data_IF_902977604433
#
_entry.id   IF_902977604433
#
_cell.length_a   1.000
_cell.length_b   1.000
_cell.length_c   1.000
_cell.angle_alpha   90.00
_cell.angle_beta   90.00
_cell.angle_gamma   90.00
#
_symmetry.space_group_name_H-M   'P 1'
#
loop_
_entity.id
_entity.type
_entity.pdbx_description
1 polymer ?
#
# COMPACT_ATOMS: atom_id res chain seq x y z
N UNK A 1 4.13 -16.17 16.19
CA UNK A 1 3.00 -15.00 15.68
C UNK A 1 3.40 -14.07 14.76
N UNK A 2 3.51 -14.10 13.48
CA UNK A 2 4.36 -12.97 12.49
C UNK A 2 3.05 -11.66 12.64
N UNK A 3 3.74 -10.81 13.63
CA UNK A 3 3.06 -9.39 13.72
C UNK A 3 4.11 -8.52 12.53
N UNK A 4 3.23 -7.16 12.11
CA UNK A 4 4.00 -6.58 11.49
C UNK A 4 5.24 -6.05 12.27
N UNK A 5 6.32 -5.74 11.12
CA UNK A 5 7.77 -5.41 11.07
C UNK A 5 7.66 -3.98 11.30
N UNK A 6 8.46 -3.08 12.15
CA UNK A 6 8.31 -2.02 12.16
C UNK A 6 9.78 -1.78 11.18
N UNK A 7 9.57 -0.51 10.38
CA UNK A 7 10.42 0.05 9.38
C UNK A 7 10.15 1.58 9.25
N UNK A 8 11.68 1.72 9.53
CA UNK A 8 11.92 3.70 9.37
C UNK A 8 12.43 4.33 8.48
N UNK A 9 12.07 5.19 8.16
CA UNK A 9 12.15 5.70 6.57
C UNK A 9 12.97 7.36 7.26
N UNK A 10 13.08 8.19 6.49
CA UNK A 10 13.54 9.57 6.80
C UNK A 10 12.94 10.15 7.66
N UNK A 11 11.49 10.03 7.29
CA UNK A 11 10.34 10.85 8.16
C UNK A 11 9.06 10.02 8.37
N UNK A 12 8.75 8.75 8.36
CA UNK A 12 7.90 7.71 8.37
C UNK A 12 8.35 6.68 9.20
N UNK A 13 7.59 5.90 10.14
CA UNK A 13 7.26 4.97 10.83
C UNK A 13 5.90 3.60 10.32
N UNK A 14 6.82 2.67 9.74
CA UNK A 14 5.72 2.02 9.10
C UNK A 14 5.52 0.78 10.32
N UNK A 15 4.73 0.43 10.91
CA UNK A 15 4.41 -0.16 12.13
C UNK A 15 2.85 -0.83 12.14
N UNK A 16 2.69 -1.74 12.83
CA UNK A 16 1.52 -2.51 13.20
C UNK A 16 0.29 -1.46 13.21
N UNK A 17 -1.01 -2.22 13.00
CA UNK A 17 -2.28 -1.08 13.07
C UNK A 17 -2.28 -0.89 15.00
N UNK A 18 -2.65 -0.30 15.62
CA UNK A 18 -3.20 0.02 17.19
C UNK A 18 -4.89 0.43 17.04
N UNK A 19 -4.97 -0.23 18.21
CA UNK A 19 -6.28 0.37 18.19
C UNK A 19 -7.34 1.95 17.91
N UNK A 20 -6.07 3.34 18.57
CA UNK A 20 -6.01 4.55 18.28
C UNK A 20 -6.06 4.51 16.80
N UNK A 21 -5.89 4.09 15.86
CA UNK A 21 -5.50 4.43 14.09
C UNK A 21 -7.11 4.15 13.41
N UNK A 22 -7.99 3.11 14.27
CA UNK A 22 -9.15 2.94 13.92
C UNK A 22 -10.24 3.83 13.21
N UNK A 23 -10.08 5.06 14.37
CA UNK A 23 -11.27 5.99 14.15
C UNK A 23 -10.65 6.99 12.63
N UNK A 24 -9.61 7.17 12.79
CA UNK A 24 -8.96 7.70 11.25
C UNK A 24 -9.38 7.30 9.77
N UNK A 25 -9.19 6.04 10.25
CA UNK A 25 -9.31 4.67 9.00
C UNK A 25 -11.11 4.83 9.26
N UNK A 26 -11.74 4.48 10.10
CA UNK A 26 -13.45 4.36 9.52
C UNK A 26 -13.96 5.68 8.63
N UNK A 27 -13.37 7.37 9.29
CA UNK A 27 -13.16 8.19 8.85
C UNK A 27 -12.76 8.48 7.74
N UNK A 28 -11.98 7.74 7.22
CA UNK A 28 -11.57 8.04 5.84
C UNK A 28 -12.45 7.25 4.74
N UNK A 29 -12.45 6.39 5.37
CA UNK A 29 -13.50 4.89 4.60
C UNK A 29 -14.99 5.54 4.27
N UNK A 30 -15.36 5.94 5.37
CA UNK A 30 -16.28 6.86 5.22
C UNK A 30 -17.07 7.80 4.00
N UNK A 31 -15.63 8.23 3.69
CA UNK A 31 -15.81 9.56 3.08
C UNK A 31 -15.71 9.36 1.18
N UNK A 32 -16.30 10.17 0.86
CA UNK A 32 -16.02 9.75 -0.99
C UNK A 32 -14.44 9.57 -1.47
N UNK A 33 -13.27 9.47 -0.36
CA UNK A 33 -11.78 9.57 -0.86
C UNK A 33 -11.91 8.14 -0.68
N UNK A 34 -12.97 7.28 -0.29
CA UNK A 34 -12.70 5.40 -0.61
C UNK A 34 -13.46 4.78 -1.77
N UNK A 35 -13.81 5.67 -2.33
CA UNK A 35 -14.49 5.60 -3.65
C UNK A 35 -13.72 4.63 -4.40
N UNK A 36 -12.40 4.29 -4.43
CA UNK A 36 -11.87 3.68 -5.53
C UNK A 36 -11.07 2.24 -4.73
N UNK A 37 -11.73 2.23 -3.24
CA UNK A 37 -11.45 1.41 -2.41
C UNK A 37 -12.71 0.51 -1.90
N UNK A 38 -13.44 0.57 -2.45
CA UNK A 38 -14.85 -0.27 -2.43
C UNK A 38 -15.48 0.24 -1.00
N UNK A 39 -14.91 1.93 -1.45
CA UNK A 39 -15.86 2.98 -0.22
C UNK A 39 -17.24 3.85 -1.25
N UNK A 40 -17.95 4.58 0.04
CA UNK A 40 -17.66 4.71 1.20
C UNK A 40 -18.16 3.42 1.73
N UNK A 41 -17.72 3.69 3.35
CA UNK A 41 -18.05 2.24 4.11
C UNK A 41 -18.76 2.79 5.30
N UNK A 42 -20.01 1.77 6.15
CA UNK A 42 -20.31 2.03 7.36
C UNK A 42 -19.13 2.18 8.00
N UNK A 43 -18.85 2.15 9.78
CA UNK A 43 -17.91 2.01 10.47
C UNK A 43 -17.93 0.67 10.85
N UNK A 44 -19.46 -0.18 10.70
CA UNK A 44 -19.04 -1.67 10.64
C UNK A 44 -18.20 -2.59 10.07
N UNK A 45 -18.50 -1.76 8.91
CA UNK A 45 -18.01 -2.40 7.56
C UNK A 45 -16.28 -2.33 7.59
N UNK A 46 -16.15 -0.44 8.06
CA UNK A 46 -14.52 -0.26 8.31
C UNK A 46 -14.06 -0.99 9.40
N UNK A 47 -14.63 -1.71 9.98
CA UNK A 47 -13.87 -2.42 11.03
C UNK A 47 -13.37 -3.60 11.16
N UNK A 48 -14.26 -4.49 10.21
CA UNK A 48 -14.07 -5.29 9.69
C UNK A 48 -12.74 -5.56 8.69
N UNK A 49 -12.79 -4.05 8.10
CA UNK A 49 -11.62 -4.53 6.55
C UNK A 49 -10.16 -4.07 7.79
N UNK A 50 -10.47 -2.90 8.30
CA UNK A 50 -9.07 -3.10 9.78
C UNK A 50 -8.74 -3.94 10.10
N UNK A 51 -9.92 -5.25 11.18
CA UNK A 51 -9.19 -6.32 11.46
C UNK A 51 -8.84 -7.07 10.49
N UNK A 52 -9.19 -7.30 9.00
CA UNK A 52 -9.04 -8.08 7.83
C UNK A 52 -7.35 -7.59 7.93
N UNK A 53 -6.77 -6.22 7.46
CA UNK A 53 -5.90 -5.91 7.52
C UNK A 53 -4.49 -6.32 8.18
N UNK A 54 -5.26 -6.35 9.56
CA UNK A 54 -4.09 -6.52 10.54
C UNK A 54 -3.63 -7.98 11.04
N UNK A 55 -5.11 -9.00 10.57
CA UNK A 55 -4.79 -10.23 10.59
C UNK A 55 -4.30 -10.75 9.41
N UNK A 56 -4.04 -10.33 8.54
CA UNK A 56 -3.44 -11.09 6.97
C UNK A 56 -2.03 -11.43 7.92
N UNK A 57 -1.36 -10.40 8.70
CA UNK A 57 0.27 -10.96 9.16
C UNK A 57 0.45 -11.93 9.82
N UNK A 58 -0.81 -12.13 10.68
CA UNK A 58 -0.71 -13.63 11.72
C UNK A 58 -0.86 -14.79 10.57
N UNK A 59 -2.09 -14.70 9.04
CA UNK A 59 -2.42 -15.58 8.64
C UNK A 59 -1.68 -15.83 7.79
N UNK A 60 -0.81 -15.02 7.23
CA UNK A 60 0.27 -14.59 5.62
C UNK A 60 1.68 -14.36 5.94
N UNK A 61 1.84 -13.74 6.78
CA UNK A 61 3.39 -13.14 6.75
C UNK A 61 3.07 -11.94 6.23
N UNK A 62 2.23 -11.23 5.77
CA UNK A 62 2.57 -9.79 5.70
C UNK A 62 0.74 -9.10 5.39
N UNK A 63 0.98 -7.69 5.00
CA UNK A 63 -0.37 -7.23 4.97
C UNK A 63 -0.40 -5.91 5.31
N UNK A 64 -1.18 -5.10 6.39
CA UNK A 64 -1.14 -3.67 6.27
C UNK A 64 -0.49 -2.88 7.29
N UNK A 65 0.66 -1.82 7.11
CA UNK A 65 1.36 -0.90 8.28
C UNK A 65 0.43 0.52 8.48
N UNK A 66 0.59 0.57 9.57
CA UNK A 66 0.02 1.87 9.99
C UNK A 66 1.27 2.60 9.67
N UNK A 67 1.27 4.26 9.29
CA UNK A 67 2.60 4.86 8.68
C UNK A 67 2.25 6.17 9.34
N UNK A 68 2.94 5.84 10.45
CA UNK A 68 3.18 7.08 11.71
C UNK A 68 4.10 8.46 11.04
N UNK A 69 4.09 9.26 11.33
CA UNK A 69 4.99 10.41 11.22
C UNK A 69 6.35 10.70 12.00
N UNK A 70 7.01 10.26 12.08
CA UNK A 70 8.38 10.50 13.55
C UNK A 70 8.71 11.95 13.52
N UNK A 71 7.82 12.91 13.36
CA UNK A 71 7.98 14.31 13.94
C UNK A 71 7.42 14.29 15.23
N UNK A 72 6.30 13.73 15.40
CA UNK A 72 5.02 13.79 16.08
C UNK A 72 4.02 13.19 16.19
N UNK A 73 4.15 11.96 15.49
CA UNK A 73 3.34 10.35 16.01
C UNK A 73 2.28 10.47 15.27
N UNK A 74 2.16 11.46 14.38
CA UNK A 74 0.92 11.50 14.17
C UNK A 74 0.47 10.12 13.13
N UNK A 75 -1.06 9.65 13.17
CA UNK A 75 -1.15 8.43 11.78
C UNK A 75 -1.36 9.07 10.65
N UNK A 76 -0.69 8.79 9.71
CA UNK A 76 -0.99 9.48 8.01
C UNK A 76 -1.54 9.11 6.91
N UNK A 77 -1.36 7.82 7.36
CA UNK A 77 -2.42 6.60 6.01
C UNK A 77 -2.09 5.29 6.66
N UNK A 78 -2.00 4.45 5.43
CA UNK A 78 -1.84 3.12 5.49
C UNK A 78 -1.07 2.74 4.01
N UNK A 79 -0.23 1.61 4.19
CA UNK A 79 0.53 0.98 3.03
C UNK A 79 0.17 -0.60 3.31
N UNK A 80 0.21 -1.31 2.24
CA UNK A 80 -0.33 -2.66 2.76
C UNK A 80 0.54 -3.25 1.36
N UNK A 81 0.67 -4.70 1.93
CA UNK A 81 1.17 -6.06 0.73
C UNK A 81 0.05 -7.15 1.10
N UNK A 82 -1.33 -6.74 0.51
CA UNK A 82 -2.12 -8.09 0.30
C UNK A 82 -2.25 -8.48 -0.87
N UNK A 83 -2.77 -10.16 -0.41
CA UNK A 83 -2.73 -11.29 -1.10
C UNK A 83 -4.31 -12.04 -0.60
N UNK A 84 -5.47 -11.20 -0.74
CA UNK A 84 -6.46 -12.33 -0.31
C UNK A 84 -6.82 -13.13 -1.15
N UNK A 85 -7.51 -14.17 -0.77
CA UNK A 85 -7.93 -15.41 -1.98
C UNK A 85 -8.38 -14.87 -3.40
N UNK A 86 -8.77 -14.09 -3.73
CA UNK A 86 -9.27 -13.71 -5.04
C UNK A 86 -8.66 -12.59 -5.29
N UNK A 87 -7.15 -12.52 -5.30
CA UNK A 87 -6.09 -11.27 -5.73
C UNK A 87 -5.00 -12.83 -6.61
N UNK A 88 -4.94 -12.21 -7.61
CA UNK A 88 -3.83 -13.04 -8.64
C UNK A 88 -3.03 -13.18 -7.92
N UNK A 89 -2.08 -12.00 -7.54
CA UNK A 89 -0.73 -11.29 -7.15
C UNK A 89 -1.15 -10.49 -5.65
N UNK A 90 0.39 -10.40 -5.25
CA UNK A 90 0.82 -9.54 -4.46
C UNK A 90 0.95 -8.35 -4.63
N UNK A 91 -0.41 -7.37 -3.66
CA UNK A 91 -0.51 -6.24 -4.13
C UNK A 91 -0.18 -5.37 -3.21
N UNK A 92 0.89 -4.24 -3.66
CA UNK A 92 1.21 -3.29 -2.85
C UNK A 92 0.10 -1.96 -3.04
N UNK A 93 -0.69 -1.44 -2.12
CA UNK A 93 -2.11 -0.72 -1.86
C UNK A 93 -1.29 0.33 -0.82
N UNK A 94 -1.70 1.41 -1.10
CA UNK A 94 -1.54 2.80 -0.21
C UNK A 94 -2.74 3.54 0.25
N UNK A 95 -3.01 4.73 1.31
CA UNK A 95 -3.67 5.96 1.37
C UNK A 95 -3.13 6.40 1.58
N UNK A 96 -3.22 7.93 1.78
CA UNK A 96 -2.52 9.09 2.98
C UNK A 96 -4.33 9.92 3.25
N UNK A 97 -4.36 10.14 4.47
CA UNK A 97 -5.29 10.60 5.73
C UNK A 97 -5.76 11.95 5.01
N UNK A 98 -6.35 12.60 4.99
CA UNK A 98 -6.69 14.00 4.38
C UNK A 98 -5.81 15.45 5.19
N UNK A 99 -5.44 16.19 4.79
CA UNK A 99 -4.34 17.05 5.50
C UNK A 99 -2.83 16.40 5.19
N UNK A 100 -2.38 14.93 4.99
CA UNK A 100 -1.19 14.53 4.59
C UNK A 100 -1.04 14.79 3.06
N UNK A 101 -1.47 14.79 2.17
CA UNK A 101 -1.17 14.87 0.72
C UNK A 101 -0.30 15.13 0.12
N UNK A 102 0.13 15.74 -0.69
CA UNK A 102 1.09 16.35 -1.46
C UNK A 102 2.83 16.28 -0.63
N UNK A 103 2.78 15.87 0.92
CA UNK A 103 4.26 16.08 1.35
C UNK A 103 4.74 14.97 1.02
N UNK A 104 4.34 13.92 -0.33
CA UNK A 104 5.53 12.44 -0.60
C UNK A 104 5.38 11.28 0.63
N UNK A 105 4.34 11.73 1.28
CA UNK A 105 4.50 10.36 2.49
C UNK A 105 3.97 9.09 1.48
N UNK A 106 2.86 8.85 0.54
CA UNK A 106 2.68 7.88 0.02
C UNK A 106 3.87 7.36 -0.35
N UNK A 107 4.36 7.83 -1.41
CA UNK A 107 5.86 7.00 -2.13
C UNK A 107 6.73 7.04 -1.57
N UNK A 108 7.36 7.40 -0.81
CA UNK A 108 8.18 7.14 0.72
C UNK A 108 7.95 6.17 1.80
N UNK A 109 6.22 5.43 1.95
CA UNK A 109 5.88 5.07 2.60
C UNK A 109 5.68 3.27 1.86
N UNK A 110 5.14 3.70 0.38
CA UNK A 110 5.14 2.84 -0.66
C UNK A 110 6.33 2.21 -1.14
N UNK A 111 7.56 2.60 -1.53
CA UNK A 111 8.95 2.57 -1.71
C UNK A 111 9.37 1.46 -0.21
N UNK A 112 9.28 2.67 0.81
CA UNK A 112 9.60 1.05 1.66
C UNK A 112 8.85 -0.08 1.73
N UNK A 113 7.60 -0.40 1.95
CA UNK A 113 6.97 -1.65 1.96
C UNK A 113 7.35 -2.36 0.45
N UNK A 114 7.51 -2.08 -0.63
CA UNK A 114 7.85 -2.72 -2.00
C UNK A 114 9.67 -3.32 -2.04
N UNK A 115 10.47 -2.77 -1.00
CA UNK A 115 11.77 -3.06 -0.61
C UNK A 115 11.60 -3.97 0.33
N UNK A 116 10.43 -4.08 1.03
CA UNK A 116 10.68 -4.82 1.99
C UNK A 116 9.94 -6.38 1.51
N UNK A 117 9.18 -5.96 0.62
CA UNK A 117 8.61 -7.17 0.01
C UNK A 117 9.72 -8.21 -1.22
N UNK A 118 10.78 -7.08 -1.71
CA UNK A 118 12.03 -7.88 -2.16
C UNK A 118 12.87 -8.33 -1.65
N UNK A 119 13.50 -7.70 -0.84
CA UNK A 119 14.56 -7.78 0.12
C UNK A 119 14.43 -9.15 1.28
N UNK A 120 13.28 -8.58 2.15
CA UNK A 120 12.89 -9.91 3.26
C UNK A 120 11.89 -10.43 2.51
N UNK A 121 10.98 -10.85 2.33
CA UNK A 121 9.67 -11.65 1.81
C UNK A 121 10.48 -12.59 0.86
N UNK A 122 11.46 -11.39 -0.44
CA UNK A 122 12.31 -12.50 -1.25
C UNK A 122 11.36 -12.53 -2.36
N UNK A 123 10.36 -11.41 -2.98
CA UNK A 123 9.32 -11.44 -3.96
C UNK A 123 10.29 -10.61 -5.01
N UNK A 124 9.85 -11.84 -6.19
CA UNK A 124 10.62 -11.00 -7.63
C UNK A 124 9.38 -10.35 -8.48
N UNK A 125 8.11 -10.30 -8.04
CA UNK A 125 7.10 -9.42 -8.63
C UNK A 125 5.69 -8.52 -7.63
N UNK A 126 5.37 -7.66 -7.83
CA UNK A 126 4.46 -6.87 -6.87
C UNK A 126 3.55 -5.98 -7.91
N UNK A 127 2.43 -6.04 -7.98
CA UNK A 127 1.59 -5.01 -8.73
C UNK A 127 0.72 -4.21 -7.55
N UNK A 128 0.19 -3.26 -8.35
CA UNK A 128 -1.05 -2.36 -7.83
C UNK A 128 -2.06 -2.62 -8.75
N UNK A 129 -3.39 -2.52 -8.07
CA UNK A 129 -4.67 -2.74 -8.78
C UNK A 129 -5.36 -1.50 -8.61
N UNK A 130 -5.39 -0.81 -9.84
CA UNK A 130 -5.96 0.58 -9.34
C UNK A 130 -7.05 1.18 -10.83
N UNK A 131 -8.33 1.62 -9.84
CA UNK A 131 -9.18 2.04 -10.61
C UNK A 131 -8.68 3.37 -11.65
N UNK A 132 -9.02 2.94 -13.45
CA UNK A 132 -8.97 3.94 -14.51
C UNK A 132 -8.77 5.88 -13.72
N UNK A 133 -9.44 6.20 -12.96
CA UNK A 133 -10.36 7.28 -12.39
C UNK A 133 -9.12 7.64 -11.54
N UNK A 134 -8.54 7.09 -10.72
CA UNK A 134 -7.56 7.21 -9.69
C UNK A 134 -6.33 7.72 -9.65
N UNK A 135 -6.45 8.70 -10.89
CA UNK A 135 -5.30 9.19 -11.48
C UNK A 135 -3.91 9.51 -10.33
N UNK A 136 -4.26 9.74 -8.96
CA UNK A 136 -3.23 10.09 -8.29
C UNK A 136 -2.85 8.70 -7.56
N UNK A 137 -3.36 7.77 -7.53
CA UNK A 137 -2.44 6.62 -7.60
C UNK A 137 -1.86 5.96 -8.73
N UNK A 138 -2.65 6.34 -9.83
CA UNK A 138 -1.82 5.99 -11.52
C UNK A 138 -0.38 6.71 -11.40
N UNK A 139 -0.32 8.02 -11.32
CA UNK A 139 0.93 8.97 -11.00
C UNK A 139 1.70 8.55 -9.62
N UNK A 140 1.16 8.01 -8.91
CA UNK A 140 2.07 7.26 -7.92
C UNK A 140 2.94 6.33 -8.43
N UNK A 141 2.10 4.84 -9.07
CA UNK A 141 2.88 3.90 -9.34
C UNK A 141 3.77 4.50 -10.33
N UNK A 142 3.73 5.02 -11.33
CA UNK A 142 4.43 5.48 -12.32
C UNK A 142 5.43 6.54 -11.69
N UNK A 143 5.59 7.16 -11.26
CA UNK A 143 6.74 7.44 -10.27
C UNK A 143 7.32 6.75 -9.78
N UNK A 144 6.91 5.34 -9.24
CA UNK A 144 7.94 4.30 -8.35
C UNK A 144 8.21 3.40 -9.50
N UNK A 145 8.09 3.73 -10.79
CA UNK A 145 8.62 2.98 -12.32
C UNK A 145 7.64 1.65 -12.70
N UNK A 146 6.46 1.96 -11.98
CA UNK A 146 5.65 0.86 -12.51
C UNK A 146 5.18 1.13 -13.53
N UNK A 147 4.91 -0.08 -14.67
CA UNK A 147 4.51 0.03 -15.72
C UNK A 147 2.46 -0.61 -16.28
N UNK A 148 2.16 0.18 -16.62
CA UNK A 148 0.94 -0.69 -16.84
C UNK A 148 0.89 -1.96 -17.69
N UNK A 149 0.27 -3.36 -16.90
CA UNK A 149 0.37 -4.96 -17.31
C UNK A 149 -0.82 -5.10 -18.03
N UNK A 150 -1.32 -4.94 -19.11
CA UNK A 150 -2.42 -5.34 -20.19
C UNK A 150 -3.16 -6.63 -20.00
N UNK A 151 -1.91 -7.45 -19.72
CA UNK A 151 -2.58 -8.94 -20.01
C UNK A 151 -2.53 -9.51 -18.74
N UNK A 152 -2.39 -8.54 -17.59
CA UNK A 152 -2.16 -9.19 -15.90
C UNK A 152 -4.11 -9.65 -15.75
N UNK A 153 -3.80 -10.23 -15.00
CA UNK A 153 -5.60 -10.96 -14.03
C UNK A 153 -5.36 -9.43 -13.55
N UNK A 154 -6.99 -9.51 -13.60
CA UNK A 154 -7.41 -8.50 -12.07
C UNK A 154 -8.15 -9.45 -11.16
N UNK A 155 -8.33 -8.91 -9.93
CA UNK A 155 -9.21 -9.26 -8.97
C UNK A 155 -10.57 -9.64 -9.05
N UNK A 156 -11.14 -11.12 -9.24
CA UNK A 156 -12.72 -11.44 -9.34
C UNK A 156 -12.86 -11.19 -10.71
N UNK A 157 -11.87 -10.63 -11.63
CA UNK A 157 -12.25 -9.27 -13.14
C UNK A 157 -12.83 -8.52 -12.91
N UNK A 158 -12.26 -7.58 -11.87
CA UNK A 158 -12.58 -6.23 -11.63
C UNK A 158 -12.41 -5.67 -12.69
N UNK A 159 -12.98 -4.13 -13.12
CA UNK A 159 -12.41 -3.19 -14.15
C UNK A 159 -11.88 -2.06 -13.47
N UNK A 160 -10.09 -3.07 -13.65
CA UNK A 160 -8.84 -1.94 -12.56
C UNK A 160 -7.67 -2.08 -13.83
N UNK A 161 -6.75 -1.22 -13.46
CA UNK A 161 -5.64 -1.03 -14.17
C UNK A 161 -4.67 -1.76 -13.25
N UNK A 162 -3.86 -2.55 -14.16
CA UNK A 162 -2.46 -3.31 -13.11
C UNK A 162 -1.40 -3.05 -13.46
N UNK A 163 -0.49 -2.16 -12.77
CA UNK A 163 0.37 -1.43 -12.46
C UNK A 163 1.24 -2.51 -11.83
N UNK A 164 2.73 -2.87 -12.74
CA UNK A 164 3.63 -3.95 -12.25
C UNK A 164 4.86 -3.39 -11.85
N UNK A 165 5.26 -3.25 -10.98
CA UNK A 165 6.33 -2.80 -10.14
C UNK A 165 7.55 -3.36 -10.56
N UNK A 166 8.81 -2.80 -11.11
CA UNK A 166 10.07 -2.89 -11.66
C UNK A 166 10.49 -3.99 -10.71
N UNK A 167 11.17 -5.10 -11.24
CA UNK A 167 12.23 -6.14 -10.40
C UNK A 167 13.04 -5.83 -9.76
N UNK A 168 13.41 -6.83 -8.85
CA UNK A 168 14.60 -6.10 -7.64
C UNK A 168 16.07 -5.70 -8.65
N UNK A 169 16.21 -6.83 -9.89
CA UNK A 169 17.43 -6.66 -10.36
C UNK A 169 17.25 -5.13 -11.23
N UNK A 170 16.00 -4.88 -11.82
CA UNK A 170 15.75 -3.68 -12.74
C UNK A 170 16.13 -2.51 -12.04
N UNK A 171 16.11 -2.66 -10.74
CA UNK A 171 15.98 -1.21 -9.73
C UNK A 171 17.50 -1.57 -9.40
N UNK A 172 18.38 -2.38 -9.17
CA UNK A 172 19.52 -2.39 -9.02
C UNK A 172 20.26 -1.80 -10.43
N UNK A 173 20.03 -1.84 -11.77
CA UNK A 173 20.32 -1.62 -12.90
C UNK A 173 19.95 0.14 -13.12
N UNK A 174 18.85 0.31 -12.95
CA UNK A 174 18.13 1.49 -13.03
C UNK A 174 19.18 2.43 -12.21
N UNK A 175 19.68 2.39 -10.80
CA UNK A 175 20.82 3.08 -9.58
C UNK A 175 22.20 3.09 -10.24
N UNK A 176 22.27 2.64 -11.14
CA UNK A 176 24.01 2.64 -12.13
C UNK A 176 23.70 3.78 -13.43
N UNK A 177 22.75 3.74 -13.85
CA UNK A 177 22.61 4.68 -14.50
C UNK A 177 23.03 5.96 -14.15
N UNK A 178 21.84 6.50 -13.17
CA UNK A 178 21.90 7.58 -12.32
C UNK A 178 23.43 8.29 -12.23
N UNK A 179 24.64 7.53 -12.13
CA UNK A 179 25.68 8.39 -11.64
C UNK A 179 26.68 7.67 -12.46
N UNK A 180 26.77 7.94 -14.20
CA UNK A 180 27.68 7.88 -15.03
C UNK A 180 27.15 9.11 -16.21
#
# INVERSE_FOLDING_TARGET
MTLAPTIETQRLRLRGHVEADFNAFADMFASDRARYMHGPLTRRQAWFAFCGDVAQWQLFGHGAWGVERLEDGAFVGQVALNKPPHFPELELGWFVLEGFEGQGYALEAATAARDYAYVEMGRDTLVSYIDAANTRSVALAERMGAECDEMAETPDGEDCLVYRHPTPDALQDGGMEAYA
#
